data_IF_112110255174
#
_entry.id   IF_112110255174
#
_cell.length_a   1.000
_cell.length_b   1.000
_cell.length_c   1.000
_cell.angle_alpha   90.00
_cell.angle_beta   90.00
_cell.angle_gamma   90.00
#
_symmetry.space_group_name_H-M   'P 1'
#
loop_
_entity.id
_entity.type
_entity.pdbx_description
1 polymer ?
#
# COMPACT_ATOMS: atom_id res chain seq x y z
N UNK A 1 6.97 3.06 -3.48
CA UNK A 1 6.98 1.76 -4.78
C UNK A 1 8.59 1.49 -5.76
N UNK A 2 8.91 2.69 -6.23
CA UNK A 2 9.77 2.66 -7.06
C UNK A 2 9.77 1.70 -8.35
N UNK A 3 8.48 2.02 -8.97
CA UNK A 3 8.08 1.19 -10.06
C UNK A 3 8.34 1.86 -11.64
N UNK A 4 8.87 3.04 -11.54
CA UNK A 4 8.92 4.05 -12.56
C UNK A 4 9.75 5.16 -12.29
N UNK A 5 10.15 6.17 -13.57
CA UNK A 5 10.78 7.60 -13.46
C UNK A 5 12.09 7.40 -13.02
N UNK A 6 12.36 8.96 -12.73
CA UNK A 6 13.93 9.23 -12.30
C UNK A 6 14.17 8.03 -11.05
N UNK A 7 13.58 7.70 -10.04
CA UNK A 7 13.79 7.11 -9.12
C UNK A 7 14.68 5.94 -9.32
N UNK A 8 14.24 5.25 -10.64
CA UNK A 8 14.88 4.13 -10.69
C UNK A 8 16.48 4.36 -11.00
N UNK A 9 16.68 5.38 -12.18
CA UNK A 9 18.27 6.03 -12.53
C UNK A 9 18.84 6.14 -10.97
N UNK A 10 18.39 7.32 -9.96
CA UNK A 10 18.95 7.31 -8.49
C UNK A 10 19.51 5.49 -8.09
N UNK A 11 18.13 4.81 -7.71
CA UNK A 11 18.31 3.67 -7.18
C UNK A 11 19.87 2.67 -7.47
N UNK A 12 19.77 2.59 -9.28
CA UNK A 12 20.57 1.92 -10.03
C UNK A 12 22.07 2.32 -9.81
N UNK A 13 22.43 3.57 -9.41
CA UNK A 13 23.70 4.43 -9.41
C UNK A 13 23.77 4.43 -8.06
N UNK A 14 22.73 4.26 -6.79
CA UNK A 14 23.37 4.55 -5.29
C UNK A 14 23.15 3.38 -4.66
N UNK A 15 22.35 2.39 -4.96
CA UNK A 15 21.93 0.93 -4.64
C UNK A 15 23.61 0.20 -4.37
N UNK A 16 24.43 -0.09 -4.88
CA UNK A 16 25.64 -0.51 -4.76
C UNK A 16 26.51 0.19 -3.68
N UNK A 17 26.33 1.31 -3.94
CA UNK A 17 27.15 2.52 -2.52
C UNK A 17 26.69 1.92 -0.72
N UNK A 18 27.53 1.72 -0.21
CA UNK A 18 27.47 1.15 0.97
C UNK A 18 27.01 2.46 1.80
N UNK A 19 27.25 3.36 1.74
CA UNK A 19 27.56 5.39 2.22
C UNK A 19 26.01 5.88 2.09
N UNK A 20 25.29 5.00 0.99
CA UNK A 20 24.02 5.18 0.60
C UNK A 20 22.52 4.69 1.47
N UNK A 21 21.96 5.61 2.33
CA UNK A 21 20.42 5.08 2.63
C UNK A 21 19.41 5.79 2.06
N UNK A 22 18.87 4.59 1.54
CA UNK A 22 17.42 4.64 1.09
C UNK A 22 16.40 5.14 1.96
N UNK A 23 15.63 5.48 2.28
CA UNK A 23 14.14 6.25 3.19
C UNK A 23 13.13 5.93 2.15
N UNK A 24 12.38 4.70 3.21
CA UNK A 24 11.07 4.23 2.91
C UNK A 24 10.10 5.40 3.14
N UNK A 25 9.30 6.53 2.85
CA UNK A 25 8.33 7.32 3.60
C UNK A 25 6.97 6.70 2.96
N UNK A 26 6.34 6.04 3.22
CA UNK A 26 4.78 5.10 3.69
C UNK A 26 4.67 4.30 2.45
N UNK A 27 3.59 3.77 2.41
CA UNK A 27 3.48 2.55 1.80
C UNK A 27 3.71 1.74 0.91
N UNK A 28 4.59 0.73 0.65
CA UNK A 28 5.02 -0.14 -0.63
C UNK A 28 4.30 -1.29 -0.83
N UNK A 29 3.44 -0.81 -2.41
CA UNK A 29 2.76 -1.65 -2.71
C UNK A 29 3.71 -3.78 -2.89
N UNK A 30 2.29 -4.78 -2.67
CA UNK A 30 3.34 -5.76 -2.76
C UNK A 30 3.40 -6.03 -4.71
N UNK A 31 4.72 -6.95 -4.86
CA UNK A 31 5.27 -6.83 -6.74
C UNK A 31 5.86 -5.28 -6.76
N UNK A 32 6.32 -4.64 -5.85
CA UNK A 32 7.01 -3.47 -6.43
C UNK A 32 8.50 -3.62 -5.48
N UNK A 33 9.29 -2.52 -6.34
CA UNK A 33 10.57 -2.71 -6.18
C UNK A 33 10.86 -1.85 -4.61
N UNK A 34 10.00 -1.28 -4.06
CA UNK A 34 10.01 -0.31 -2.96
C UNK A 34 9.80 -1.16 -1.86
N UNK A 35 8.33 -2.67 -2.05
CA UNK A 35 8.42 -3.62 -1.35
C UNK A 35 9.55 -4.61 -0.94
N UNK A 36 10.15 -5.05 -2.05
CA UNK A 36 11.42 -5.48 -2.57
C UNK A 36 12.84 -5.23 -1.30
N UNK A 37 12.55 -3.62 -1.46
CA UNK A 37 13.70 -3.26 -0.50
C UNK A 37 13.18 -3.74 0.69
N UNK A 38 12.00 -2.95 0.91
CA UNK A 38 11.60 -3.03 2.46
C UNK A 38 11.54 -4.65 3.04
N UNK A 39 11.64 -5.63 2.33
CA UNK A 39 11.87 -7.04 2.93
C UNK A 39 13.13 -7.29 2.92
N UNK A 40 13.92 -6.27 2.26
CA UNK A 40 15.64 -6.83 2.58
C UNK A 40 16.26 -7.26 1.02
N UNK A 41 16.11 -6.98 0.33
CA UNK A 41 16.51 -8.02 -0.74
C UNK A 41 17.56 -7.66 -0.93
N UNK A 42 18.41 -8.51 -1.31
CA UNK A 42 20.17 -8.59 -1.46
C UNK A 42 20.25 -7.86 -3.11
N UNK A 43 19.44 -7.94 -4.24
CA UNK A 43 19.71 -7.54 -5.45
C UNK A 43 18.10 -6.93 -6.00
N UNK A 44 18.01 -5.92 -6.79
CA UNK A 44 17.13 -5.72 -7.92
C UNK A 44 16.84 -5.71 -9.38
N UNK A 45 16.45 -6.17 -10.06
CA UNK A 45 16.21 -5.87 -11.70
C UNK A 45 15.77 -4.55 -11.98
N UNK A 46 16.97 -3.75 -12.45
CA UNK A 46 16.28 -2.22 -12.89
C UNK A 46 16.95 -2.62 -14.59
N UNK A 47 16.33 -1.65 -15.36
CA UNK A 47 16.91 -1.30 -16.97
C UNK A 47 17.54 -2.70 -17.20
N UNK A 48 16.83 -3.70 -17.63
CA UNK A 48 17.52 -5.40 -17.97
C UNK A 48 18.59 -5.81 -17.13
N UNK A 49 18.69 -5.49 -16.27
CA UNK A 49 20.16 -6.02 -15.14
C UNK A 49 19.81 -5.78 -13.56
N UNK A 50 20.52 -6.54 -12.65
CA UNK A 50 20.53 -7.09 -11.91
C UNK A 50 21.29 -6.06 -10.56
N UNK A 51 20.46 -5.17 -10.19
CA UNK A 51 21.59 -4.18 -8.82
C UNK A 51 21.68 -4.68 -7.98
N UNK A 52 22.52 -4.92 -7.35
CA UNK A 52 23.08 -5.56 -5.62
C UNK A 52 22.11 -3.81 -5.25
N UNK A 53 21.76 -4.42 -3.93
CA UNK A 53 21.67 -3.48 -2.48
C UNK A 53 22.48 -3.95 -1.32
N UNK A 54 23.45 -3.25 -1.58
CA UNK A 54 24.45 -2.81 -0.63
C UNK A 54 23.96 -1.06 0.50
N UNK A 55 23.08 -0.87 -0.11
CA UNK A 55 22.81 0.61 0.54
C UNK A 55 22.54 0.11 1.65
N UNK A 56 22.35 1.09 2.76
CA UNK A 56 20.90 0.47 4.28
C UNK A 56 19.71 1.66 3.61
N UNK A 57 18.65 0.43 4.13
CA UNK A 57 17.14 0.89 4.02
C UNK A 57 16.80 0.77 4.95
N UNK A 58 16.06 2.08 5.58
CA UNK A 58 15.24 2.48 6.16
C UNK A 58 13.65 2.71 6.05
N UNK A 59 12.85 2.73 6.74
CA UNK A 59 11.16 3.14 6.74
C UNK A 59 11.11 4.11 7.65
N UNK A 60 10.14 4.99 7.35
CA UNK A 60 9.45 6.10 8.12
C UNK A 60 8.13 5.38 8.34
N UNK A 61 7.38 5.43 8.90
CA UNK A 61 5.84 5.25 9.21
C UNK A 61 4.62 6.03 9.10
N UNK A 62 5.93 7.14 10.28
CA UNK A 62 4.82 8.41 10.50
C UNK A 62 4.22 9.36 9.16
N UNK A 63 4.56 9.05 8.48
CA UNK A 63 4.62 10.35 7.16
C UNK A 63 3.16 10.32 6.45
N UNK A 64 2.27 9.16 6.40
CA UNK A 64 1.44 9.12 5.53
C UNK A 64 0.40 9.73 5.17
N UNK A 65 -0.27 10.31 4.61
CA UNK A 65 -1.29 11.00 4.42
C UNK A 65 -2.90 10.44 4.11
N UNK A 66 -2.28 9.29 4.13
CA UNK A 66 -3.66 8.11 3.94
C UNK A 66 -4.63 8.33 5.67
N UNK A 67 -5.76 8.19 5.61
CA UNK A 67 -6.36 8.01 6.82
C UNK A 67 -6.32 6.80 7.53
N UNK A 68 -6.06 5.90 8.44
CA UNK A 68 -6.16 4.70 9.49
C UNK A 68 -7.27 4.54 9.07
N UNK A 69 -7.51 2.59 10.03
CA UNK A 69 -9.08 1.96 10.01
C UNK A 69 -10.01 3.22 11.02
N UNK A 70 -8.75 3.45 12.43
CA UNK A 70 -9.58 4.37 12.98
C UNK A 70 -10.48 5.54 12.61
N UNK A 71 -9.45 6.77 11.47
CA UNK A 71 -10.08 7.80 10.80
C UNK A 71 -10.58 6.90 9.93
N UNK A 72 -10.62 6.22 9.04
CA UNK A 72 -11.90 5.71 8.28
C UNK A 72 -13.01 5.44 8.86
N UNK A 73 -13.32 4.88 9.91
CA UNK A 73 -14.25 4.66 10.72
C UNK A 73 -14.74 5.54 10.97
N UNK A 74 -14.06 6.72 11.78
CA UNK A 74 -14.67 7.95 11.86
C UNK A 74 -15.70 8.82 10.47
N UNK A 75 -14.83 8.36 9.84
CA UNK A 75 -15.38 9.24 9.05
C UNK A 75 -16.57 8.71 8.16
N UNK A 76 -16.96 7.36 8.37
CA UNK A 76 -17.93 6.73 8.15
C UNK A 76 -19.24 6.96 8.90
N UNK A 77 -18.81 7.18 10.45
CA UNK A 77 -19.64 7.33 11.61
C UNK A 77 -20.50 8.72 10.75
N UNK A 78 -19.52 9.45 10.18
CA UNK A 78 -20.79 10.57 9.88
C UNK A 78 -21.87 10.76 8.74
N UNK A 79 -22.68 8.98 8.70
CA UNK A 79 -23.59 8.55 7.18
C UNK A 79 -25.02 8.99 8.76
N UNK A 80 -25.79 9.46 8.22
CA UNK A 80 -26.88 9.34 8.86
C UNK A 80 -27.98 8.06 8.90
N UNK A 81 -27.68 7.61 7.77
CA UNK A 81 -28.29 6.17 7.35
C UNK A 81 -27.05 5.04 7.09
N UNK A 82 -27.49 3.77 7.23
CA UNK A 82 -26.61 2.99 6.91
C UNK A 82 -26.89 2.64 5.42
N UNK A 83 -25.58 2.46 4.81
CA UNK A 83 -26.44 2.62 3.34
C UNK A 83 -26.16 0.74 2.70
N UNK A 84 -26.93 0.80 1.71
CA UNK A 84 -27.18 -0.82 1.97
C UNK A 84 -26.20 -1.42 1.53
N UNK A 85 -25.09 -1.07 0.72
CA UNK A 85 -23.99 -1.85 0.61
C UNK A 85 -22.61 -0.78 0.70
N UNK A 86 -21.44 -1.42 1.23
CA UNK A 86 -20.32 -0.52 1.28
C UNK A 86 -19.05 -1.61 0.87
N UNK A 87 -18.81 -0.88 -0.55
CA UNK A 87 -17.67 -1.44 -1.46
C UNK A 87 -16.60 -1.15 -1.22
N UNK A 88 -15.63 -2.18 -0.77
CA UNK A 88 -14.12 -2.01 -0.61
C UNK A 88 -13.26 -1.98 -2.06
N UNK A 89 -12.70 -1.09 -2.28
CA UNK A 89 -11.90 -1.37 -3.62
C UNK A 89 -9.96 -1.01 -3.43
N UNK A 90 -9.41 -1.33 -4.30
CA UNK A 90 -8.03 -1.16 -4.34
C UNK A 90 -6.99 -1.49 -3.26
N UNK A 91 -7.85 -2.44 -2.12
CA UNK A 91 -7.03 -2.63 -1.09
C UNK A 91 -5.95 -4.01 -1.35
N UNK A 92 -5.11 -4.16 -0.40
CA UNK A 92 -4.16 -5.49 -0.58
C UNK A 92 -5.78 -6.34 0.10
N UNK A 93 -5.29 -7.94 -0.27
CA UNK A 93 -6.89 -8.32 0.01
C UNK A 93 -6.58 -8.64 2.05
N UNK A 94 -5.49 -8.70 2.71
CA UNK A 94 -5.45 -8.94 4.14
C UNK A 94 -5.92 -7.62 4.57
N UNK A 95 -6.07 -6.48 4.10
CA UNK A 95 -6.11 -5.06 4.81
C UNK A 95 -7.75 -4.80 4.35
N UNK A 96 -8.00 -5.15 3.47
CA UNK A 96 -9.58 -5.13 3.08
C UNK A 96 -10.33 -6.20 3.71
N UNK A 97 -9.97 -7.18 3.95
CA UNK A 97 -10.66 -8.14 4.73
C UNK A 97 -10.81 -7.54 6.27
N UNK A 98 -9.31 -7.00 6.59
CA UNK A 98 -9.56 -6.48 8.19
C UNK A 98 -10.51 -5.34 8.70
N UNK A 99 -10.38 -3.93 7.33
CA UNK A 99 -11.32 -3.35 7.30
C UNK A 99 -12.76 -3.53 6.94
N UNK A 100 -13.01 -4.74 6.02
CA UNK A 100 -14.75 -4.91 5.98
C UNK A 100 -15.50 -5.56 7.79
N UNK A 101 -14.56 -6.45 8.09
CA UNK A 101 -14.46 -6.90 9.88
C UNK A 101 -15.02 -5.81 10.79
N UNK A 102 -13.99 -4.95 10.73
CA UNK A 102 -14.21 -3.95 11.68
C UNK A 102 -15.19 -2.52 11.43
N UNK A 103 -15.41 -2.81 10.21
CA UNK A 103 -17.31 -1.84 9.49
C UNK A 103 -18.22 -2.78 10.30
N UNK A 104 -18.50 -3.90 9.61
CA UNK A 104 -19.35 -4.72 10.33
C UNK A 104 -19.56 -4.74 11.66
N UNK A 105 -18.28 -5.01 12.49
CA UNK A 105 -17.89 -5.27 13.73
C UNK A 105 -18.72 -3.62 14.44
N UNK A 106 -18.64 -2.70 13.91
CA UNK A 106 -18.81 -1.26 14.71
C UNK A 106 -20.02 -0.90 14.47
N UNK A 107 -20.63 -0.91 13.26
CA UNK A 107 -21.57 -0.66 12.60
C UNK A 107 -23.34 -1.25 11.85
N UNK A 108 -22.21 -2.44 11.60
CA UNK A 108 -23.30 -3.66 11.54
C UNK A 108 -23.74 -3.95 9.74
N UNK A 109 -23.19 -2.88 9.22
CA UNK A 109 -23.45 -2.74 7.70
C UNK A 109 -22.92 -4.11 6.97
N UNK A 110 -23.75 -4.06 5.72
CA UNK A 110 -23.50 -4.79 4.64
C UNK A 110 -21.85 -4.27 4.00
N UNK A 111 -20.59 -5.15 3.84
CA UNK A 111 -19.79 -4.55 3.23
C UNK A 111 -19.65 -5.70 2.43
N UNK A 112 -18.59 -5.50 1.31
CA UNK A 112 -18.42 -6.74 0.27
C UNK A 112 -17.27 -6.10 -0.27
N UNK A 113 -16.14 -6.64 -0.72
CA UNK A 113 -14.99 -6.59 -1.26
C UNK A 113 -15.00 -6.68 -2.88
N UNK A 114 -14.87 -5.66 -3.42
CA UNK A 114 -14.92 -5.77 -5.13
C UNK A 114 -13.87 -6.77 -5.54
N UNK A 115 -14.39 -6.92 -6.99
CA UNK A 115 -13.24 -7.79 -7.60
C UNK A 115 -13.06 -7.36 -8.46
N UNK A 116 -11.62 -7.76 -9.17
CA UNK A 116 -11.58 -7.01 -10.62
C UNK A 116 -12.50 -7.25 -11.39
N UNK A 117 -12.47 -6.44 -12.68
CA UNK A 117 -13.87 -6.31 -13.73
C UNK A 117 -15.20 -6.76 -13.13
N UNK A 118 -15.68 -6.88 -11.95
CA UNK A 118 -16.54 -7.14 -10.97
C UNK A 118 -17.74 -5.60 -11.80
N UNK A 119 -19.23 -5.97 -12.22
CA UNK A 119 -19.65 -5.01 -12.43
C UNK A 119 -21.19 -5.61 -10.92
N UNK A 120 -21.15 -4.16 -10.36
CA UNK A 120 -22.70 -4.14 -9.43
C UNK A 120 -23.83 -2.67 -10.11
N UNK A 121 -24.78 -3.52 -9.70
CA UNK A 121 -26.00 -2.19 -10.05
C UNK A 121 -26.36 -1.19 -8.75
N UNK A 122 -25.96 -0.06 -8.80
CA UNK A 122 -26.04 0.91 -7.68
C UNK A 122 -27.47 1.27 -7.54
N UNK A 123 -28.51 1.12 -7.07
CA UNK A 123 -30.23 1.35 -6.97
C UNK A 123 -30.60 1.93 -5.88
#
# INVERSE_FOLDING_TARGET
MAVGGRILHHLAQRLPDRRTTVLLVGFQAAGTRGRALEEGASELKMFGQMVPVHARVERIDALSAHADTAETLRWLGGFDRPPRVTYLVHGEPAAAAALADAIRARYGWNVEIARDGETVELA
#
